data_IF_986553743861
#
_entry.id   IF_986553743861
#
_cell.length_a   1.000
_cell.length_b   1.000
_cell.length_c   1.000
_cell.angle_alpha   90.00
_cell.angle_beta   90.00
_cell.angle_gamma   90.00
#
_symmetry.space_group_name_H-M   'P 1'
#
loop_
_entity.id
_entity.type
_entity.pdbx_description
1 polymer ?
#
# COMPACT_ATOMS: atom_id res chain seq x y z
N UNK A 1 26.52 -1.69 -36.81
CA UNK A 1 26.26 -2.84 -36.43
C UNK A 1 25.13 -2.79 -34.41
N UNK A 2 24.22 -3.06 -34.74
CA UNK A 2 23.65 -3.01 -33.26
C UNK A 2 22.71 -1.88 -32.24
N UNK A 3 22.38 -1.03 -33.34
CA UNK A 3 21.17 -0.32 -32.58
C UNK A 3 19.71 -0.83 -32.78
N UNK A 4 19.80 -2.51 -33.13
CA UNK A 4 18.11 -2.58 -33.29
C UNK A 4 17.87 -3.89 -32.08
N UNK A 5 18.35 -3.48 -30.46
CA UNK A 5 17.79 -4.84 -29.83
C UNK A 5 17.61 -3.84 -28.59
N UNK A 6 16.94 -2.49 -29.06
CA UNK A 6 16.51 -1.80 -27.56
C UNK A 6 15.02 -1.87 -27.89
N UNK A 7 14.12 -1.94 -28.66
CA UNK A 7 12.77 -1.72 -28.99
C UNK A 7 11.58 -3.13 -28.49
N UNK A 8 12.47 -3.91 -27.59
CA UNK A 8 11.55 -5.29 -27.31
C UNK A 8 11.60 -5.48 -25.95
N UNK A 9 12.21 -5.22 -24.82
CA UNK A 9 12.31 -4.61 -23.77
C UNK A 9 11.48 -3.39 -23.18
N UNK A 10 9.98 -3.70 -23.03
CA UNK A 10 9.00 -2.55 -22.40
C UNK A 10 9.46 -3.00 -20.98
N UNK A 11 10.54 -2.55 -20.48
CA UNK A 11 10.73 -2.56 -18.84
C UNK A 11 9.51 -1.46 -19.05
N UNK A 12 9.10 -2.01 -17.79
CA UNK A 12 7.86 -1.83 -17.31
C UNK A 12 8.41 -0.07 -16.22
N UNK A 13 8.65 0.68 -16.82
CA UNK A 13 9.15 1.91 -15.89
C UNK A 13 8.02 1.75 -14.80
N UNK A 14 8.53 1.79 -13.46
CA UNK A 14 8.01 2.18 -11.87
C UNK A 14 8.63 2.96 -11.58
N UNK A 15 7.83 3.52 -10.46
CA UNK A 15 8.25 4.61 -9.80
C UNK A 15 8.48 5.54 -10.32
N UNK A 16 9.87 6.55 -10.00
CA UNK A 16 10.62 7.41 -10.29
C UNK A 16 10.66 8.15 -12.30
N UNK A 17 10.72 6.97 -12.27
CA UNK A 17 10.92 6.79 -13.93
C UNK A 17 9.44 7.12 -14.71
N UNK A 18 8.66 5.69 -14.09
CA UNK A 18 7.20 6.43 -14.89
C UNK A 18 6.56 7.95 -14.98
N UNK A 19 6.92 8.57 -13.48
CA UNK A 19 6.53 10.09 -13.09
C UNK A 19 7.57 10.74 -14.37
N UNK A 20 8.79 10.61 -14.15
CA UNK A 20 9.36 11.44 -15.07
C UNK A 20 9.04 11.05 -16.80
N UNK A 21 8.75 9.97 -16.91
CA UNK A 21 8.50 10.02 -18.43
C UNK A 21 7.48 10.17 -19.02
N UNK A 22 6.13 10.17 -18.00
CA UNK A 22 4.68 10.68 -18.04
C UNK A 22 4.63 12.30 -18.05
N UNK A 23 5.58 13.01 -17.46
CA UNK A 23 5.80 14.36 -17.43
C UNK A 23 6.76 14.50 -18.46
N UNK A 24 7.19 14.21 -18.89
CA UNK A 24 8.70 15.14 -20.21
C UNK A 24 7.58 14.44 -21.27
N UNK A 25 6.95 13.50 -21.77
CA UNK A 25 6.49 13.59 -22.34
C UNK A 25 5.24 14.45 -23.10
N UNK A 26 4.39 14.72 -21.91
CA UNK A 26 3.26 15.73 -21.48
C UNK A 26 3.63 17.22 -21.67
N UNK A 27 4.69 17.68 -21.19
CA UNK A 27 5.93 18.35 -21.23
C UNK A 27 6.47 18.62 -22.92
N UNK A 28 7.00 18.09 -23.46
CA UNK A 28 7.39 17.99 -24.50
C UNK A 28 5.73 18.17 -25.74
N UNK A 29 4.60 17.45 -25.92
CA UNK A 29 3.28 17.72 -26.09
C UNK A 29 2.61 19.01 -26.14
N UNK A 30 2.50 19.75 -24.53
CA UNK A 30 1.93 20.55 -24.64
C UNK A 30 2.95 21.66 -25.57
N UNK A 31 4.36 21.75 -25.08
CA UNK A 31 5.20 23.07 -26.15
C UNK A 31 4.83 22.85 -27.41
N UNK A 32 4.79 21.78 -28.07
CA UNK A 32 4.13 21.51 -29.26
C UNK A 32 2.88 22.73 -30.12
N UNK A 33 2.04 22.13 -28.89
CA UNK A 33 0.36 23.33 -29.20
C UNK A 33 -0.15 24.07 -28.74
N UNK A 34 0.92 24.62 -27.46
CA UNK A 34 0.90 25.64 -26.78
C UNK A 34 1.97 26.74 -26.36
N UNK A 35 2.64 26.66 -27.68
CA UNK A 35 4.24 27.33 -27.20
C UNK A 35 4.56 29.08 -26.52
N UNK A 36 2.81 30.00 -26.31
CA UNK A 36 2.80 31.25 -26.38
C UNK A 36 1.90 30.72 -24.99
N UNK A 37 2.02 29.88 -24.44
CA UNK A 37 1.10 30.26 -21.75
C UNK A 37 2.38 28.66 -22.07
N UNK A 38 3.17 29.17 -21.51
CA UNK A 38 3.95 28.22 -20.24
C UNK A 38 3.75 28.31 -19.27
N UNK A 39 2.81 28.94 -18.17
CA UNK A 39 2.13 28.47 -17.40
C UNK A 39 1.14 27.21 -17.39
N UNK A 40 0.62 27.29 -18.59
CA UNK A 40 -0.26 25.98 -19.41
C UNK A 40 0.06 24.74 -19.63
N UNK A 41 1.41 25.38 -19.95
CA UNK A 41 2.62 24.11 -20.09
C UNK A 41 2.61 22.94 -18.61
N UNK A 42 3.46 24.06 -17.60
CA UNK A 42 3.25 23.88 -16.57
C UNK A 42 2.76 23.00 -15.70
N UNK A 43 1.44 23.74 -15.84
CA UNK A 43 0.09 23.09 -14.93
C UNK A 43 -0.35 21.66 -15.43
N UNK A 44 -0.27 21.38 -16.89
CA UNK A 44 -0.41 19.98 -17.30
C UNK A 44 0.46 19.54 -17.19
N UNK A 45 1.75 19.46 -17.51
CA UNK A 45 2.54 18.32 -16.69
C UNK A 45 2.81 18.56 -15.57
N UNK A 46 2.74 19.25 -14.40
CA UNK A 46 2.66 18.46 -13.36
C UNK A 46 1.18 17.85 -12.73
N UNK A 47 0.04 18.21 -13.24
CA UNK A 47 -1.16 17.41 -12.81
C UNK A 47 -0.71 16.09 -13.68
N UNK A 48 0.14 15.76 -15.17
CA UNK A 48 -0.22 14.90 -15.63
C UNK A 48 1.17 13.62 -14.34
N UNK A 49 2.34 13.94 -14.00
CA UNK A 49 2.91 13.98 -13.01
C UNK A 49 2.30 13.35 -11.67
N UNK A 50 1.18 14.27 -11.28
CA UNK A 50 0.64 13.63 -10.29
C UNK A 50 -0.48 12.51 -9.98
N UNK A 51 -0.93 12.30 -11.54
CA UNK A 51 -1.92 11.24 -12.04
C UNK A 51 -1.06 10.06 -12.20
N UNK A 52 0.34 9.92 -12.54
CA UNK A 52 1.23 8.88 -12.66
C UNK A 52 1.48 8.54 -11.10
N UNK A 53 2.10 9.40 -10.09
CA UNK A 53 2.32 9.36 -9.12
C UNK A 53 1.77 8.34 -8.28
N UNK A 54 -0.16 9.01 -8.21
CA UNK A 54 -1.26 8.54 -7.64
C UNK A 54 -1.42 7.02 -7.98
N UNK A 55 -0.98 6.77 -8.67
CA UNK A 55 -1.44 4.81 -9.88
C UNK A 55 -0.53 4.28 -9.02
N UNK A 56 0.71 4.74 -8.93
CA UNK A 56 2.50 4.11 -8.40
C UNK A 56 1.57 3.92 -6.80
N UNK A 57 1.11 4.89 -6.27
CA UNK A 57 0.85 4.54 -4.74
C UNK A 57 0.13 4.11 -4.73
N UNK A 58 -1.41 3.90 -5.35
CA UNK A 58 -2.32 3.21 -5.08
C UNK A 58 -2.10 1.35 -5.40
N UNK A 59 -0.85 1.52 -6.74
CA UNK A 59 -0.28 -0.14 -6.67
C UNK A 59 0.18 -0.63 -5.51
N UNK A 60 0.99 0.52 -4.90
CA UNK A 60 1.71 -0.11 -3.83
C UNK A 60 0.45 -0.15 -2.49
N UNK A 61 -0.15 0.59 -1.97
CA UNK A 61 -0.94 0.76 -1.09
C UNK A 61 -2.04 -0.59 -1.37
N UNK A 62 -1.89 -1.32 -2.30
CA UNK A 62 -3.66 -2.45 -2.90
C UNK A 62 -3.30 -3.43 -1.71
N UNK A 63 -2.39 -4.15 -1.47
CA UNK A 63 -2.11 -5.18 -0.60
C UNK A 63 -2.05 -4.80 1.28
N UNK A 64 -1.26 -3.93 1.59
CA UNK A 64 -1.80 -3.20 2.54
C UNK A 64 -3.34 -3.23 3.30
N UNK A 65 -4.35 -3.33 3.33
CA UNK A 65 -5.39 -3.23 3.56
C UNK A 65 -5.81 -4.78 4.20
N UNK A 66 -5.01 -5.77 3.53
CA UNK A 66 -5.55 -6.80 3.84
C UNK A 66 -5.00 -7.10 5.02
N UNK A 67 -3.40 -6.87 4.94
CA UNK A 67 -2.87 -7.00 6.39
C UNK A 67 -3.71 -6.37 7.52
N UNK A 68 -4.03 -5.32 7.17
CA UNK A 68 -4.50 -4.30 8.81
C UNK A 68 -6.24 -5.18 9.02
N UNK A 69 -6.52 -5.99 8.16
CA UNK A 69 -7.92 -6.57 8.14
C UNK A 69 -7.32 -8.21 8.98
N UNK A 70 -6.24 -8.58 8.72
CA UNK A 70 -5.64 -10.01 9.36
C UNK A 70 -5.15 -8.98 11.06
N UNK A 71 -5.04 -8.52 10.46
CA UNK A 71 -4.32 -7.61 12.21
C UNK A 71 -5.79 -7.30 13.24
N UNK A 72 -6.99 -6.72 12.65
CA UNK A 72 -8.07 -6.28 13.39
C UNK A 72 -8.75 -7.61 13.43
N UNK A 73 -9.22 -8.55 12.65
CA UNK A 73 -10.71 -9.63 12.65
C UNK A 73 -9.54 -11.04 13.41
N UNK A 74 -8.11 -11.30 13.40
CA UNK A 74 -8.09 -12.46 13.85
C UNK A 74 -8.08 -12.56 15.62
N UNK A 75 -7.74 -11.45 16.13
CA UNK A 75 -8.18 -11.62 17.73
C UNK A 75 -9.80 -11.80 18.19
N UNK A 76 -10.22 -11.47 17.09
CA UNK A 76 -11.67 -11.26 17.28
C UNK A 76 -12.22 -13.26 16.99
N UNK A 77 -11.80 -13.44 16.14
CA UNK A 77 -11.68 -15.36 15.46
C UNK A 77 -11.38 -16.15 16.66
N UNK A 78 -9.94 -15.75 17.74
CA UNK A 78 -9.58 -16.27 18.60
C UNK A 78 -10.19 -15.96 19.67
N UNK A 79 -10.79 -15.04 19.95
CA UNK A 79 -11.91 -14.88 20.60
C UNK A 79 -13.54 -15.29 20.57
N UNK A 80 -13.80 -16.00 19.72
CA UNK A 80 -14.62 -16.44 18.60
C UNK A 80 -14.61 -17.93 19.57
N UNK A 81 -13.56 -18.50 19.39
CA UNK A 81 -12.73 -20.03 19.96
C UNK A 81 -13.03 -19.76 20.61
N UNK A 82 -12.72 -19.36 22.02
CA UNK A 82 -12.67 -19.48 22.99
C UNK A 82 -14.12 -19.54 23.43
N UNK A 83 -14.93 -18.72 23.43
CA UNK A 83 -16.54 -19.17 24.23
C UNK A 83 -16.83 -20.13 23.17
N UNK A 84 -16.93 -20.45 22.23
CA UNK A 84 -17.46 -21.58 21.39
C UNK A 84 -16.50 -22.52 22.05
N UNK A 85 -15.86 -22.86 22.27
CA UNK A 85 -15.24 -23.95 23.17
C UNK A 85 -15.74 -24.37 24.90
N UNK A 86 -15.45 -23.40 25.13
CA UNK A 86 -16.07 -23.41 26.44
C UNK A 86 -17.63 -23.80 26.87
N UNK A 87 -18.19 -23.31 25.67
CA UNK A 87 -20.24 -23.56 25.42
C UNK A 87 -19.81 -25.18 25.12
N UNK A 88 -18.82 -25.58 24.63
CA UNK A 88 -18.76 -27.07 24.09
C UNK A 88 -18.94 -27.76 25.36
N UNK A 89 -17.49 -27.26 26.28
CA UNK A 89 -17.20 -28.13 27.43
C UNK A 89 -18.03 -28.02 28.55
N UNK A 90 -18.75 -27.26 28.68
CA UNK A 90 -20.12 -26.93 29.25
C UNK A 90 -21.81 -27.61 29.02
N UNK A 91 -21.42 -27.89 27.81
CA UNK A 91 -22.62 -28.50 27.55
C UNK A 91 -22.56 -30.11 27.70
N UNK A 92 -21.59 -30.70 27.66
CA UNK A 92 -20.79 -31.90 27.42
C UNK A 92 -20.99 -32.35 29.48
N UNK A 93 -21.36 -31.54 30.36
CA UNK A 93 -21.26 -31.39 31.89
C UNK A 93 -22.72 -31.70 32.03
N UNK A 94 -23.71 -31.47 30.63
CA UNK A 94 -25.48 -31.24 31.23
C UNK A 94 -25.85 -33.05 31.17
N UNK A 95 -25.21 -33.97 30.40
CA UNK A 95 -25.46 -34.90 30.50
C UNK A 95 -24.47 -35.63 32.14
N UNK A 96 -24.00 -35.44 32.30
CA UNK A 96 -23.32 -36.26 33.48
C UNK A 96 -23.75 -36.04 34.86
N UNK A 97 -23.54 -37.28 35.49
CA UNK A 97 -24.55 -37.64 36.56
C UNK A 97 -23.65 -36.89 37.82
N UNK A 98 -22.41 -37.03 37.58
CA UNK A 98 -21.46 -35.59 38.21
C UNK A 98 -20.71 -34.97 37.70
N UNK A 99 -20.76 -33.80 37.94
CA UNK A 99 -19.95 -32.63 37.06
C UNK A 99 -18.57 -32.71 38.05
N UNK A 100 -17.70 -33.37 37.26
CA UNK A 100 -16.08 -32.88 37.45
C UNK A 100 -15.28 -31.58 36.69
N UNK A 101 -14.04 -30.89 37.29
CA UNK A 101 -13.75 -30.32 36.69
C UNK A 101 -12.57 -31.08 35.70
N UNK A 102 -12.55 -32.19 36.00
CA UNK A 102 -11.38 -33.09 34.43
C UNK A 102 -12.13 -33.47 33.36
N UNK A 103 -13.33 -33.07 33.67
CA UNK A 103 -14.04 -33.61 32.59
C UNK A 103 -14.15 -32.30 31.25
N UNK A 104 -14.10 -31.03 31.86
CA UNK A 104 -13.87 -29.36 31.27
C UNK A 104 -12.80 -29.39 30.46
N UNK A 105 -11.34 -29.33 31.61
CA UNK A 105 -10.35 -29.13 31.76
C UNK A 105 -9.57 -28.78 30.25
N UNK A 106 -9.82 -29.81 29.64
CA UNK A 106 -9.51 -30.36 28.30
C UNK A 106 -9.99 -29.16 27.34
N UNK A 107 -11.60 -29.56 27.24
CA UNK A 107 -12.21 -28.20 26.30
C UNK A 107 -11.63 -26.39 26.92
N UNK A 108 -11.37 -26.44 28.07
CA UNK A 108 -11.15 -25.04 28.27
C UNK A 108 -10.02 -24.56 27.89
N UNK A 109 -8.95 -25.30 28.03
CA UNK A 109 -7.22 -25.88 27.23
C UNK A 109 -7.47 -25.43 25.81
N UNK A 110 -8.28 -26.06 25.12
CA UNK A 110 -8.42 -26.17 23.76
C UNK A 110 -8.88 -24.58 22.96
N UNK A 111 -9.94 -24.13 24.15
CA UNK A 111 -10.06 -22.63 23.72
C UNK A 111 -9.60 -22.03 24.06
N UNK A 112 -8.68 -22.10 25.06
CA UNK A 112 -7.84 -21.16 25.51
C UNK A 112 -6.63 -21.40 24.06
N UNK A 113 -6.50 -22.14 23.45
CA UNK A 113 -5.29 -22.05 22.53
C UNK A 113 -5.51 -21.55 21.33
N UNK A 114 -7.21 -21.50 21.05
CA UNK A 114 -7.94 -20.63 19.89
C UNK A 114 -7.57 -18.86 19.86
N UNK A 115 -7.61 -18.50 21.02
CA UNK A 115 -7.06 -17.58 21.50
C UNK A 115 -5.66 -16.85 21.15
N UNK A 116 -5.04 -18.15 21.18
CA UNK A 116 -3.54 -18.02 21.50
C UNK A 116 -3.19 -17.93 19.80
N UNK A 117 -3.82 -19.10 19.20
CA UNK A 117 -3.41 -18.64 17.68
C UNK A 117 -4.03 -17.02 16.75
N UNK A 118 -5.14 -16.48 17.78
CA UNK A 118 -5.39 -15.58 17.17
C UNK A 118 -4.80 -14.39 17.05
N UNK A 119 -3.87 -14.56 18.41
CA UNK A 119 -3.35 -13.23 19.01
C UNK A 119 -1.93 -13.42 18.01
N UNK A 120 -1.37 -14.60 18.06
CA UNK A 120 -0.30 -14.96 16.65
C UNK A 120 -0.52 -14.60 15.48
N UNK A 121 -1.43 -14.69 15.17
CA UNK A 121 -1.20 -14.41 14.00
C UNK A 121 -1.46 -12.70 13.74
N UNK A 122 -2.73 -11.88 14.57
CA UNK A 122 -2.68 -10.69 14.90
C UNK A 122 -1.22 -9.66 14.59
N UNK A 123 -0.15 -10.09 15.73
CA UNK A 123 0.82 -9.48 16.05
C UNK A 123 1.95 -9.40 14.90
N UNK A 124 1.97 -10.21 14.13
CA UNK A 124 2.71 -9.86 13.11
C UNK A 124 2.13 -9.16 11.67
N UNK A 125 0.75 -9.23 11.52
CA UNK A 125 -0.05 -8.74 11.18
C UNK A 125 0.18 -6.93 11.31
N UNK A 126 0.06 -6.92 12.35
CA UNK A 126 -0.04 -5.13 12.55
C UNK A 126 1.67 -4.38 12.56
N UNK A 127 2.06 -5.59 12.81
CA UNK A 127 3.75 -4.86 12.51
C UNK A 127 3.87 -4.66 11.31
N UNK A 128 3.82 -5.70 9.93
CA UNK A 128 4.09 -5.68 8.73
C UNK A 128 3.40 -4.21 8.32
N UNK A 129 2.24 -4.48 8.82
CA UNK A 129 1.06 -3.22 8.55
C UNK A 129 1.50 -1.98 8.28
N UNK A 130 1.86 -1.62 9.88
CA UNK A 130 2.33 -0.26 10.15
C UNK A 130 4.13 -0.06 9.59
N UNK A 131 4.68 -1.08 9.21
CA UNK A 131 6.18 -0.64 8.66
C UNK A 131 5.80 -0.52 7.18
N UNK A 132 4.90 -1.35 6.86
CA UNK A 132 4.57 -0.84 5.08
C UNK A 132 3.83 0.31 4.78
N UNK A 133 2.70 0.68 5.68
CA UNK A 133 2.11 2.10 5.71
C UNK A 133 3.55 2.98 5.66
N UNK A 134 4.09 3.13 6.74
CA UNK A 134 4.92 4.06 6.54
C UNK A 134 6.47 3.90 5.49
N UNK A 135 6.32 3.08 4.90
CA UNK A 135 7.26 3.16 3.86
C UNK A 135 6.47 3.33 2.46
N UNK A 136 5.23 3.27 1.84
CA UNK A 136 4.55 4.28 1.30
C UNK A 136 4.11 5.32 1.12
N UNK A 137 3.85 5.95 2.99
CA UNK A 137 4.03 7.50 2.81
C UNK A 137 5.08 7.96 2.46
N UNK A 138 6.45 7.56 2.95
CA UNK A 138 7.71 8.12 2.69
C UNK A 138 7.93 7.84 1.25
N UNK A 139 7.97 7.10 0.19
CA UNK A 139 7.89 6.67 -1.38
C UNK A 139 7.01 7.83 -1.68
N UNK A 140 5.93 8.38 -1.40
CA UNK A 140 4.74 8.89 -1.92
C UNK A 140 5.45 10.89 -1.72
N UNK A 141 5.96 10.85 -0.24
CA UNK A 141 6.79 12.37 -0.11
C UNK A 141 7.77 12.57 -1.10
N UNK A 142 8.78 11.18 -1.15
CA UNK A 142 9.80 11.47 -2.35
C UNK A 142 9.28 11.74 -3.40
N UNK A 143 7.92 10.88 -4.10
CA UNK A 143 7.64 11.00 -5.15
C UNK A 143 7.25 12.83 -5.44
N UNK A 144 6.43 13.03 -4.54
CA UNK A 144 6.10 14.55 -4.26
C UNK A 144 7.10 15.57 -4.40
N UNK A 145 8.27 15.37 -3.91
CA UNK A 145 9.40 16.16 -3.72
C UNK A 145 10.04 16.19 -5.22
N UNK A 146 10.55 15.29 -5.61
CA UNK A 146 11.27 14.72 -7.13
C UNK A 146 9.88 15.96 -8.11
N UNK A 147 8.66 15.63 -8.09
CA UNK A 147 7.68 16.61 -8.61
C UNK A 147 7.69 17.79 -9.10
N UNK A 148 8.25 18.56 -7.38
CA UNK A 148 8.61 19.78 -7.07
C UNK A 148 9.60 20.47 -8.22
N UNK A 149 10.59 19.63 -7.41
CA UNK A 149 11.95 20.11 -8.24
C UNK A 149 12.17 20.10 -9.86
N UNK A 150 11.77 18.93 -9.96
CA UNK A 150 11.32 18.58 -11.80
C UNK A 150 10.24 20.08 -12.19
N UNK A 151 9.30 20.10 -11.58
CA UNK A 151 8.11 21.40 -12.20
C UNK A 151 9.41 22.82 -11.59
N UNK A 152 10.03 22.86 -10.90
CA UNK A 152 11.10 24.08 -10.75
C UNK A 152 12.49 24.62 -12.35
N UNK A 153 12.78 23.15 -12.30
CA UNK A 153 13.26 22.80 -13.59
C UNK A 153 12.68 23.58 -14.77
N UNK A 154 11.39 22.93 -14.76
CA UNK A 154 10.92 23.31 -16.32
C UNK A 154 10.06 25.03 -16.03
N UNK A 155 9.91 25.27 -15.08
CA UNK A 155 9.30 26.87 -14.81
C UNK A 155 10.53 27.33 -15.33
N UNK A 156 11.99 27.24 -14.94
CA UNK A 156 13.15 28.47 -15.30
C UNK A 156 13.37 27.71 -17.03
N UNK A 157 13.55 26.54 -17.58
CA UNK A 157 13.91 26.52 -19.09
C UNK A 157 12.29 27.33 -19.67
N UNK A 158 11.02 27.09 -19.37
CA UNK A 158 9.97 28.08 -19.69
C UNK A 158 9.75 29.34 -19.48
N UNK A 159 10.20 29.92 -18.84
CA UNK A 159 10.54 31.68 -18.51
C UNK A 159 12.46 32.15 -18.61
N UNK A 160 12.84 30.93 -18.74
CA UNK A 160 14.37 31.34 -18.59
C UNK A 160 14.90 32.13 -19.90
N UNK A 161 14.34 31.96 -20.95
CA UNK A 161 14.64 32.95 -21.93
C UNK A 161 14.43 34.44 -22.18
N UNK A 162 15.10 35.15 -21.21
CA UNK A 162 15.87 36.10 -21.39
C UNK A 162 17.25 36.15 -22.18
N UNK A 163 16.93 36.57 -23.37
CA UNK A 163 18.22 36.78 -24.57
C UNK A 163 19.46 38.13 -23.83
N UNK A 164 20.34 37.86 -23.47
CA UNK A 164 21.41 38.90 -24.30
C UNK A 164 22.49 38.62 -25.02
#
# INVERSE_FOLDING_TARGET
>A
MCIRDRSNRREVLTGSEQIFFVGFKEFSRLKQVNADAPEAIIKGTTRAMNLAMNREVEALESRVPFLATVASVSPYIGLFGTVWGIMHAFMALSGAKQATLQMVAPGIAEALIATAIGLFAAIPAVMAYNRLSLRVNAIEQNYGNFIDEFTTILHRQAFGKAPH
#
